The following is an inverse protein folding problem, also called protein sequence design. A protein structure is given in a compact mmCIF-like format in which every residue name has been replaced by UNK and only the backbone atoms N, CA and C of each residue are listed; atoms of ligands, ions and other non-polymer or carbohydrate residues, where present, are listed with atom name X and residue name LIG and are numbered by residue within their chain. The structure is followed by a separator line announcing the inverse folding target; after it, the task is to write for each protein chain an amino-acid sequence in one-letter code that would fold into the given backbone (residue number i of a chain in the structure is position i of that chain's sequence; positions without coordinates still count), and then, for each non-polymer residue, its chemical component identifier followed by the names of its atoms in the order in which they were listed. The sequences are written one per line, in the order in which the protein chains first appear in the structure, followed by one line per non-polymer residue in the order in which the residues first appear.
data_IF_476421534088
#
_entry.id   IF_476421534088
#
_cell.length_a   1.000
_cell.length_b   1.000
_cell.length_c   1.000
_cell.angle_alpha   90.00
_cell.angle_beta   90.00
_cell.angle_gamma   90.00
#
_symmetry.space_group_name_H-M   'P 1'
#
loop_
_entity.id
_entity.type
_entity.pdbx_description
1 polymer ?
#
# COMPACT_ATOMS: atom_id res chain seq x y z
N UNK A 1 2.10 -79.81 17.19
CA UNK A 1 2.02 -78.32 16.36
C UNK A 1 1.91 -77.34 17.53
N UNK A 2 3.03 -77.05 17.61
CA UNK A 2 3.65 -75.53 18.34
C UNK A 2 2.63 -74.36 18.20
N UNK A 3 2.39 -73.23 19.00
CA UNK A 3 2.78 -72.65 19.89
C UNK A 3 3.37 -71.42 19.61
N UNK A 4 2.24 -70.22 20.35
CA UNK A 4 3.03 -69.13 20.71
C UNK A 4 1.97 -67.90 19.85
N UNK A 5 1.34 -67.32 20.73
CA UNK A 5 1.06 -65.78 20.89
C UNK A 5 2.11 -64.97 20.63
N UNK A 6 1.92 -63.82 19.45
CA UNK A 6 3.28 -62.95 19.13
C UNK A 6 3.19 -62.25 20.17
N UNK A 7 4.74 -61.83 20.63
CA UNK A 7 4.76 -60.94 21.79
C UNK A 7 4.26 -59.41 21.41
N UNK A 8 4.78 -58.97 22.75
CA UNK A 8 4.41 -57.24 23.11
C UNK A 8 5.14 -56.68 21.97
N UNK A 9 5.00 -55.37 20.77
CA UNK A 9 5.98 -54.58 20.21
C UNK A 9 6.32 -53.74 21.42
N UNK A 10 7.43 -53.45 21.72
CA UNK A 10 8.40 -53.25 22.42
C UNK A 10 8.97 -51.39 21.57
N UNK A 11 8.50 -50.03 22.52
CA UNK A 11 9.01 -49.20 22.54
C UNK A 11 10.20 -48.91 21.92
N UNK A 12 10.77 -48.81 19.72
CA UNK A 12 11.68 -48.37 20.04
C UNK A 12 11.55 -46.71 19.81
N UNK A 13 12.86 -46.20 20.54
CA UNK A 13 13.32 -45.10 21.03
C UNK A 13 12.84 -44.24 19.05
N UNK A 14 12.99 -44.13 18.52
CA UNK A 14 13.25 -43.60 17.35
C UNK A 14 13.61 -41.99 17.68
N UNK A 15 14.55 -41.46 18.07
CA UNK A 15 15.03 -40.01 18.36
C UNK A 15 15.12 -39.24 16.71
N UNK A 16 14.29 -38.93 16.48
CA UNK A 16 13.74 -37.96 15.56
C UNK A 16 14.76 -37.03 15.18
N UNK A 17 15.31 -37.58 13.51
CA UNK A 17 16.34 -36.80 13.79
C UNK A 17 16.03 -34.79 13.39
N UNK A 18 16.52 -34.08 14.41
CA UNK A 18 16.48 -32.76 13.76
C UNK A 18 16.72 -32.00 12.84
N UNK A 19 15.33 -31.43 12.41
CA UNK A 19 15.52 -30.88 11.10
C UNK A 19 16.32 -29.66 10.92
N UNK A 20 17.40 -30.01 10.14
CA UNK A 20 18.38 -28.48 9.91
C UNK A 20 17.45 -26.57 9.75
N UNK A 21 17.65 -26.04 10.54
CA UNK A 21 17.46 -24.62 10.70
C UNK A 21 17.47 -23.79 8.84
N UNK A 22 16.91 -23.95 8.10
CA UNK A 22 16.32 -23.17 6.85
C UNK A 22 16.67 -21.38 7.70
N UNK A 23 18.04 -21.15 7.41
CA UNK A 23 17.93 -19.85 7.62
C UNK A 23 17.84 -19.15 5.95
N UNK A 24 17.78 -17.61 6.12
CA UNK A 24 18.05 -16.96 4.89
C UNK A 24 16.60 -16.32 5.24
N UNK A 25 15.84 -15.29 5.14
CA UNK A 25 15.40 -14.22 4.95
C UNK A 25 15.72 -13.39 3.74
N UNK A 26 15.67 -14.12 2.83
CA UNK A 26 16.28 -13.45 1.80
C UNK A 26 15.18 -13.90 0.35
N UNK A 27 14.62 -12.68 0.07
CA UNK A 27 13.72 -12.53 -1.02
C UNK A 27 13.05 -11.28 -1.26
N UNK A 28 13.23 -10.12 -1.26
CA UNK A 28 14.90 -9.82 -1.87
C UNK A 28 15.31 -10.09 -3.28
N UNK A 29 14.04 -10.09 -4.12
CA UNK A 29 14.18 -9.82 -5.88
C UNK A 29 12.60 -9.73 -6.44
N UNK A 30 11.98 -8.54 -6.81
CA UNK A 30 11.66 -8.47 -7.96
C UNK A 30 10.88 -7.08 -7.83
N UNK A 31 11.78 -6.25 -7.93
CA UNK A 31 12.05 -5.07 -8.36
C UNK A 31 13.06 -4.71 -9.31
N UNK A 32 14.23 -5.36 -9.79
CA UNK A 32 15.12 -5.17 -10.82
C UNK A 32 13.83 -5.16 -12.24
N UNK A 33 14.15 -4.10 -12.80
CA UNK A 33 14.64 -3.06 -13.98
C UNK A 33 13.66 -1.60 -14.38
N UNK A 34 13.83 -0.80 -13.56
CA UNK A 34 14.54 0.53 -14.37
C UNK A 34 16.15 1.00 -14.23
N UNK A 35 16.24 0.69 -15.40
CA UNK A 35 17.64 1.07 -15.88
C UNK A 35 18.04 2.72 -15.40
N UNK A 36 18.99 3.02 -13.75
CA UNK A 36 19.78 3.52 -13.85
C UNK A 36 20.26 3.93 -15.16
N UNK A 37 19.86 4.94 -16.05
CA UNK A 37 20.68 5.49 -17.14
C UNK A 37 22.25 6.31 -15.91
N UNK A 38 23.17 5.68 -16.35
CA UNK A 38 24.16 6.09 -16.12
C UNK A 38 24.46 8.00 -16.56
N UNK A 39 24.35 8.57 -15.29
CA UNK A 39 24.53 10.47 -15.35
C UNK A 39 26.18 10.30 -15.16
N UNK A 40 27.17 10.13 -15.89
CA UNK A 40 28.41 10.53 -16.23
C UNK A 40 28.04 11.91 -16.00
N UNK A 41 28.72 12.45 -14.79
CA UNK A 41 29.03 13.82 -14.81
C UNK A 41 29.83 14.84 -15.89
N UNK A 42 29.36 14.83 -16.99
CA UNK A 42 29.42 16.15 -17.82
C UNK A 42 29.11 17.72 -17.25
N UNK A 43 29.99 18.74 -16.69
CA UNK A 43 30.09 19.76 -16.12
C UNK A 43 29.24 20.86 -16.51
N UNK A 44 27.82 21.12 -16.68
CA UNK A 44 26.90 21.81 -17.16
C UNK A 44 27.70 23.28 -17.02
N UNK A 45 27.48 23.96 -17.86
CA UNK A 45 28.12 25.45 -17.43
C UNK A 45 26.67 26.46 -17.06
N UNK A 46 27.52 27.00 -16.31
CA UNK A 46 26.53 28.28 -15.45
C UNK A 46 25.31 28.63 -16.55
N UNK A 47 23.78 28.36 -15.86
CA UNK A 47 22.97 29.83 -16.35
C UNK A 47 21.38 28.91 -15.92
N UNK A 48 21.41 27.91 -14.77
CA UNK A 48 20.36 27.51 -14.21
C UNK A 48 19.92 28.30 -13.61
N UNK A 49 18.72 29.29 -13.51
CA UNK A 49 17.54 30.21 -12.91
C UNK A 49 17.63 29.14 -11.74
N UNK A 50 17.74 30.17 -10.50
CA UNK A 50 17.96 29.81 -9.35
C UNK A 50 16.57 29.63 -8.88
N UNK A 51 15.95 28.38 -8.77
CA UNK A 51 14.39 28.17 -8.73
C UNK A 51 15.09 27.94 -7.52
N UNK A 52 14.08 28.50 -6.33
CA UNK A 52 14.68 28.32 -4.68
C UNK A 52 14.64 26.99 -4.33
N UNK A 53 15.54 26.75 -3.70
CA UNK A 53 15.70 25.07 -3.38
C UNK A 53 14.37 25.11 -2.17
N UNK A 54 13.49 23.83 -2.33
CA UNK A 54 12.69 23.45 -1.71
C UNK A 54 12.98 23.79 -0.33
N UNK A 55 11.94 23.92 0.52
CA UNK A 55 12.54 23.95 1.97
C UNK A 55 12.85 22.67 2.36
N UNK A 56 13.32 22.02 3.66
CA UNK A 56 14.11 20.81 4.21
C UNK A 56 12.50 20.12 4.32
N UNK A 57 11.60 20.96 5.22
CA UNK A 57 10.36 20.09 5.16
C UNK A 57 9.49 19.48 4.30
N UNK A 58 9.62 20.52 3.15
CA UNK A 58 8.97 19.82 1.58
C UNK A 58 9.73 18.86 1.14
N UNK A 59 10.79 18.84 1.16
CA UNK A 59 11.57 17.59 0.81
C UNK A 59 11.31 16.33 1.23
N UNK A 60 11.44 16.54 2.71
CA UNK A 60 10.63 15.44 2.94
C UNK A 60 9.50 14.53 3.23
N UNK A 61 8.53 15.84 3.26
CA UNK A 61 7.14 15.44 3.25
C UNK A 61 6.75 15.15 1.64
N UNK A 62 7.32 15.38 0.90
CA UNK A 62 7.68 14.73 -0.98
C UNK A 62 8.40 13.16 -0.36
N UNK A 63 9.58 13.20 0.15
CA UNK A 63 10.45 11.79 0.35
C UNK A 63 9.20 10.46 1.10
N UNK A 64 8.70 11.30 2.02
CA UNK A 64 7.04 10.41 2.83
C UNK A 64 6.32 9.74 1.92
N UNK A 65 5.35 10.94 1.08
CA UNK A 65 5.00 10.82 0.37
C UNK A 65 5.06 9.98 -1.16
N UNK A 66 6.05 9.96 -1.50
CA UNK A 66 7.00 9.46 -2.79
C UNK A 66 6.74 7.81 -2.52
N UNK A 67 7.40 8.01 -1.04
CA UNK A 67 7.59 6.48 -0.33
C UNK A 67 6.50 5.97 0.30
N UNK A 68 5.32 6.02 0.24
CA UNK A 68 4.01 5.78 0.74
C UNK A 68 3.58 4.82 0.48
N UNK A 69 3.50 3.50 0.13
CA UNK A 69 3.13 2.18 -1.02
C UNK A 69 1.53 1.22 0.34
N UNK A 70 0.51 0.99 -0.41
CA UNK A 70 -0.11 -0.18 0.28
C UNK A 70 0.83 -1.63 0.72
N UNK A 71 0.43 -2.24 0.82
CA UNK A 71 1.10 -3.90 0.86
C UNK A 71 0.19 -4.52 0.46
N UNK A 72 1.02 -4.95 -1.05
CA UNK A 72 0.32 -5.36 -1.97
C UNK A 72 -0.34 -7.07 -1.33
N UNK A 73 0.51 -7.95 -0.40
CA UNK A 73 -0.16 -8.87 0.19
C UNK A 73 -1.16 -9.02 1.37
N UNK A 74 -1.38 -7.26 1.71
CA UNK A 74 -2.77 -7.31 2.32
C UNK A 74 -3.90 -6.97 1.24
N UNK A 75 -3.75 -6.04 0.73
CA UNK A 75 -4.61 -5.40 -0.71
C UNK A 75 -4.94 -6.90 -1.48
N UNK A 76 -4.20 -8.03 -1.57
CA UNK A 76 -4.47 -9.18 -1.83
C UNK A 76 -5.06 -10.15 -1.14
N UNK A 77 -4.89 -10.27 -0.21
CA UNK A 77 -5.94 -11.07 0.58
C UNK A 77 -7.00 -10.30 1.39
N UNK A 78 -7.48 -8.71 0.84
CA UNK A 78 -8.33 -8.19 1.23
C UNK A 78 -9.47 -8.12 0.45
N UNK A 79 -9.14 -8.50 -0.75
CA UNK A 79 -9.45 -8.08 -2.40
C UNK A 79 -10.19 -9.63 -2.57
N UNK A 80 -9.40 -10.48 -2.53
CA UNK A 80 -9.53 -11.94 -2.26
C UNK A 80 -10.46 -12.91 -1.38
N UNK A 81 -10.53 -12.31 -0.41
CA UNK A 81 -11.97 -12.30 0.87
C UNK A 81 -13.05 -11.91 0.44
N UNK A 82 -12.65 -10.92 -0.30
CA UNK A 82 -14.53 -9.97 -1.04
C UNK A 82 -15.01 -10.76 -1.98
N UNK A 83 -13.58 -11.40 -2.74
CA UNK A 83 -14.65 -12.17 -3.65
C UNK A 83 -14.28 -13.25 -4.11
N UNK A 84 -13.85 -13.88 -3.06
CA UNK A 84 -13.92 -15.19 -3.22
C UNK A 84 -13.03 -16.30 -3.95
N UNK A 85 -12.25 -15.88 -5.10
CA UNK A 85 -11.20 -16.31 -5.68
C UNK A 85 -10.29 -15.05 -5.58
N UNK A 86 -8.54 -16.11 -5.87
CA UNK A 86 -7.55 -15.90 -5.72
C UNK A 86 -7.32 -14.46 -6.87
N UNK A 87 -6.63 -13.13 -6.25
CA UNK A 87 -6.77 -12.22 -7.70
C UNK A 87 -5.26 -12.43 -7.85
N UNK A 88 -5.12 -11.53 -8.74
CA UNK A 88 -3.66 -11.33 -9.93
C UNK A 88 -2.84 -10.31 -8.76
N UNK A 89 -1.67 -10.13 -9.11
CA UNK A 89 -0.92 -8.85 -8.66
C UNK A 89 -0.98 -7.70 -9.59
N UNK A 90 -1.73 -7.85 -10.55
CA UNK A 90 -2.13 -6.63 -11.39
C UNK A 90 -2.92 -6.16 -10.79
N UNK A 91 -4.30 -6.89 -10.28
CA UNK A 91 -5.09 -6.01 -9.36
C UNK A 91 -4.77 -5.89 -8.56
N UNK A 92 -4.49 -6.48 -7.21
CA UNK A 92 -4.03 -5.79 -6.12
C UNK A 92 -2.99 -4.03 -6.42
N UNK A 93 -2.25 -4.23 -7.65
CA UNK A 93 -1.47 -2.88 -8.10
C UNK A 93 -2.81 -1.76 -8.24
N UNK A 94 -3.53 -1.97 -9.12
CA UNK A 94 -4.92 -1.28 -9.28
C UNK A 94 -5.58 -0.84 -7.88
N UNK A 95 -5.66 -1.97 -7.04
CA UNK A 95 -6.51 -1.29 -6.30
C UNK A 95 -5.84 -0.23 -5.32
N UNK A 96 -4.69 -1.35 -4.84
CA UNK A 96 -3.50 -0.18 -4.19
C UNK A 96 -3.37 1.17 -4.68
N UNK A 97 -3.58 1.51 -6.08
CA UNK A 97 -3.43 2.82 -6.83
C UNK A 97 -4.39 3.58 -6.41
N UNK A 98 -6.18 2.91 -6.58
CA UNK A 98 -7.35 3.83 -6.13
C UNK A 98 -7.01 4.19 -4.72
N UNK A 99 -6.92 3.06 -3.73
CA UNK A 99 -6.80 3.21 -2.38
C UNK A 99 -5.93 4.60 -1.78
N UNK A 100 -4.22 4.48 -2.33
CA UNK A 100 -3.87 5.39 -2.65
C UNK A 100 -4.52 6.79 -2.53
N UNK A 101 -4.97 7.22 -4.53
CA UNK A 101 -5.78 8.28 -4.33
C UNK A 101 -7.08 8.81 -3.60
N UNK A 102 -7.94 8.10 -3.17
CA UNK A 102 -8.81 7.76 -1.95
C UNK A 102 -7.74 8.43 -0.54
N UNK A 103 -6.96 8.04 0.03
CA UNK A 103 -6.38 8.46 1.14
C UNK A 103 -5.69 10.24 1.10
N UNK A 104 -5.13 10.18 -0.23
CA UNK A 104 -4.79 11.68 -0.34
C UNK A 104 -5.68 12.70 -0.08
N UNK A 105 -7.20 12.01 -1.06
CA UNK A 105 -8.53 13.03 -1.04
C UNK A 105 -8.64 13.44 -0.20
N UNK A 106 -9.09 12.11 1.01
CA UNK A 106 -9.50 12.58 2.42
C UNK A 106 -8.68 13.71 3.50
N UNK A 107 -7.10 12.81 3.17
CA UNK A 107 -6.30 13.75 4.01
C UNK A 107 -6.17 15.43 3.38
N UNK A 108 -5.89 15.49 2.20
CA UNK A 108 -6.49 16.67 1.87
C UNK A 108 -7.90 17.72 2.76
N UNK A 109 -8.82 17.16 2.43
CA UNK A 109 -10.31 17.57 3.13
C UNK A 109 -9.67 17.90 4.25
N UNK A 110 -8.93 16.77 5.12
CA UNK A 110 -9.01 16.73 6.64
C UNK A 110 -8.12 18.33 6.67
N UNK A 111 -7.16 18.45 5.82
CA UNK A 111 -5.82 19.97 6.42
C UNK A 111 -6.86 20.96 5.96
N UNK A 112 -7.92 20.94 5.30
CA UNK A 112 -8.90 22.09 4.74
C UNK A 112 -10.33 22.78 5.72
N UNK A 113 -10.37 21.94 6.51
CA UNK A 113 -11.26 21.46 7.60
C UNK A 113 -10.52 21.99 9.03
N UNK A 114 -9.05 21.31 8.84
CA UNK A 114 -8.24 22.06 9.92
C UNK A 114 -8.29 23.73 10.04
N UNK A 115 -8.12 23.95 8.73
CA UNK A 115 -7.47 25.44 8.50
C UNK A 115 -8.93 26.09 8.81
N UNK A 116 -9.92 25.74 8.13
CA UNK A 116 -11.30 26.47 8.61
C UNK A 116 -11.48 26.54 10.24
N UNK A 117 -11.45 25.74 10.62
CA UNK A 117 -11.81 25.21 12.38
C UNK A 117 -10.55 26.07 12.78
N UNK A 118 -9.33 26.49 12.14
CA UNK A 118 -8.21 27.50 13.19
C UNK A 118 -7.37 26.21 13.92
N UNK A 119 -7.57 25.01 13.71
CA UNK A 119 -6.72 23.94 14.70
C UNK A 119 -4.90 23.94 14.65
N UNK A 120 -4.45 23.77 15.69
CA UNK A 120 -3.15 23.83 15.26
C UNK A 120 -2.99 22.23 15.68
N UNK A 121 -1.65 22.00 15.24
CA UNK A 121 -0.75 20.62 15.51
C UNK A 121 -1.56 19.26 14.20
N UNK A 122 -1.33 18.29 14.63
CA UNK A 122 -1.86 17.23 13.80
C UNK A 122 -3.19 17.00 13.65
N UNK A 123 -3.82 16.18 12.15
CA UNK A 123 -5.05 16.01 11.67
C UNK A 123 -5.79 14.93 13.06
N UNK A 124 -6.53 16.05 13.64
CA UNK A 124 -7.45 15.35 14.78
C UNK A 124 -8.61 14.01 14.04
N UNK A 125 -9.08 13.19 14.67
CA UNK A 125 -9.78 12.37 14.22
C UNK A 125 -11.19 13.06 13.47
N UNK A 126 -11.57 14.16 14.44
CA UNK A 126 -12.98 14.89 14.20
C UNK A 126 -12.40 15.57 12.38
N UNK A 127 -11.48 16.37 12.18
CA UNK A 127 -11.25 16.50 11.14
C UNK A 127 -11.20 15.62 10.10
N UNK A 128 -10.41 14.27 9.94
CA UNK A 128 -11.33 13.15 9.33
C UNK A 128 -12.64 12.78 9.19
N UNK A 129 -13.06 12.96 10.64
CA UNK A 129 -14.77 12.42 10.06
C UNK A 129 -15.25 13.38 9.46
N UNK A 130 -15.08 15.33 9.48
CA UNK A 130 -15.89 16.06 8.96
C UNK A 130 -15.32 16.17 6.92
N UNK A 131 -14.21 15.86 6.65
CA UNK A 131 -13.45 15.21 5.92
C UNK A 131 -14.28 14.46 4.54
N UNK A 132 -14.48 13.37 5.35
CA UNK A 132 -15.06 12.00 5.40
C UNK A 132 -16.56 12.78 5.00
N UNK A 133 -17.50 12.92 5.61
CA UNK A 133 -18.65 13.38 5.45
C UNK A 133 -18.53 14.34 4.28
N UNK A 134 -17.78 15.53 4.21
CA UNK A 134 -17.92 16.29 3.13
C UNK A 134 -17.29 15.44 1.63
N UNK A 135 -16.64 14.70 1.23
CA UNK A 135 -16.21 13.63 0.98
C UNK A 135 -17.37 13.39 -0.19
N UNK A 136 -18.21 12.01 0.92
CA UNK A 136 -19.27 11.80 0.41
C UNK A 136 -20.53 12.76 -0.08
N UNK A 137 -20.56 13.78 0.65
CA UNK A 137 -21.30 14.70 0.10
C UNK A 137 -21.18 14.93 -1.65
N UNK A 138 -20.08 15.39 -1.86
CA UNK A 138 -19.40 15.60 -2.98
C UNK A 138 -19.67 14.43 -4.33
N UNK A 139 -18.82 13.49 -3.72
CA UNK A 139 -19.13 12.50 -4.75
C UNK A 139 -19.91 11.74 -4.63
N UNK A 140 -21.25 12.06 -3.95
CA UNK A 140 -22.62 11.95 -4.68
C UNK A 140 -23.21 12.57 -5.35
N UNK A 141 -22.73 13.54 -5.30
CA UNK A 141 -23.43 14.98 -6.51
C UNK A 141 -23.12 14.40 -8.15
N UNK A 142 -21.60 14.32 -7.88
CA UNK A 142 -20.32 13.49 -8.98
C UNK A 142 -21.60 12.57 -10.02
N UNK A 143 -21.83 11.36 -9.26
CA UNK A 143 -22.53 10.42 -9.53
C UNK A 143 -23.95 10.00 -10.00
N UNK A 144 -24.35 11.40 -9.72
CA UNK A 144 -26.26 11.57 -9.69
C UNK A 144 -26.32 12.59 -11.44
N UNK A 145 -24.99 13.34 -11.58
CA UNK A 145 -24.79 13.99 -12.77
C UNK A 145 -24.49 13.49 -13.94
N UNK A 146 -23.89 11.89 -13.96
CA UNK A 146 -24.03 11.35 -15.35
C UNK A 146 -25.10 11.08 -16.07
N UNK A 147 -26.53 11.05 -14.96
CA UNK A 147 -27.85 10.43 -15.40
C UNK A 147 -28.58 11.73 -16.14
N UNK A 148 -28.08 12.96 -16.39
CA UNK A 148 -28.91 13.75 -17.35
C UNK A 148 -28.34 14.34 -18.54
N UNK A 149 -27.33 13.09 -19.32
CA UNK A 149 -27.11 13.52 -20.18
C UNK A 149 -27.30 12.24 -21.21
N UNK A 150 -28.23 11.63 -21.63
CA UNK A 150 -28.76 10.65 -22.59
C UNK A 150 -30.03 10.17 -22.45
N UNK A 151 -30.83 11.89 -22.65
CA UNK A 151 -32.11 11.53 -23.49
C UNK A 151 -32.29 12.93 -23.67
N UNK A 152 -31.72 13.37 -24.83
CA UNK A 152 -31.80 14.46 -25.56
C UNK A 152 -31.54 14.52 -27.17
N UNK A 153 -32.03 13.10 -28.23
CA UNK A 153 -32.01 13.68 -29.60
C UNK A 153 -32.48 12.43 -30.14
#
# INVERSE_FOLDING_TARGET
MDNRTPPPIQRKNSKAPKRPGRGGSSRGEFMQDISEGSAAATPVPSSTPSTPPFSPEQTERFEVYRRSALSKPNIKKLVSSILGYSCSNNISIVVAGFAKIFVGEIVEKALDVKREWGSEGPISPDHLREAFRRYKQEKKLSFHGYQRRLLLH
#
